data_IF_388542799983
#
_entry.id   IF_388542799983
#
_cell.length_a   1.000
_cell.length_b   1.000
_cell.length_c   1.000
_cell.angle_alpha   90.00
_cell.angle_beta   90.00
_cell.angle_gamma   90.00
#
_symmetry.space_group_name_H-M   'P 1'
#
loop_
_entity.id
_entity.type
_entity.pdbx_description
1 polymer ?
#
# COMPACT_ATOMS: atom_id res chain seq x y z
N UNK A 1 10.91 -23.87 -1.94
CA UNK A 1 11.05 -23.42 -0.92
C UNK A 1 10.25 -22.05 -1.16
N UNK A 2 10.33 -21.58 0.06
CA UNK A 2 9.50 -20.26 0.56
C UNK A 2 10.64 -18.99 -0.11
N UNK A 3 9.92 -18.30 -0.98
CA UNK A 3 10.70 -17.30 -1.43
C UNK A 3 10.38 -15.90 -0.65
N UNK A 4 11.17 -14.54 -0.36
CA UNK A 4 10.62 -13.13 0.04
C UNK A 4 10.70 -11.99 -1.16
N UNK A 5 10.10 -11.98 -1.70
CA UNK A 5 9.68 -10.87 -2.52
C UNK A 5 9.78 -9.40 -1.89
N UNK A 6 10.45 -8.52 -2.40
CA UNK A 6 10.09 -7.22 -2.40
C UNK A 6 9.52 -6.51 -3.56
N UNK A 7 8.72 -5.86 -3.74
CA UNK A 7 8.03 -5.15 -4.29
C UNK A 7 8.09 -3.56 -4.03
N UNK A 8 8.65 -2.87 -4.49
CA UNK A 8 8.76 -1.50 -4.66
C UNK A 8 7.20 -0.97 -4.47
N UNK A 9 7.27 0.53 -4.82
CA UNK A 9 6.72 2.07 -4.52
C UNK A 9 5.26 1.38 -6.01
N UNK A 10 4.35 1.59 -5.59
CA UNK A 10 2.90 1.50 -6.90
C UNK A 10 2.01 2.52 -6.90
N UNK A 11 2.14 3.56 -6.31
CA UNK A 11 1.67 4.78 -6.85
C UNK A 11 0.17 4.64 -6.89
N UNK A 12 -0.49 4.11 -6.83
CA UNK A 12 -1.94 3.84 -7.25
C UNK A 12 -2.03 3.19 -8.98
N UNK A 13 -0.74 2.17 -9.25
CA UNK A 13 -0.32 1.89 -10.56
C UNK A 13 -1.26 0.65 -10.25
N UNK A 14 -2.42 0.38 -10.01
CA UNK A 14 -3.04 -0.85 -9.93
C UNK A 14 -2.53 -1.87 -10.96
N UNK A 15 -2.68 -1.34 -12.62
CA UNK A 15 -2.70 -2.45 -13.76
C UNK A 15 -1.27 -2.96 -13.59
N UNK A 16 0.19 -2.17 -13.03
CA UNK A 16 1.47 -2.50 -12.91
C UNK A 16 1.07 -3.44 -12.19
N UNK A 17 0.43 -3.30 -10.65
CA UNK A 17 0.74 -4.26 -9.50
C UNK A 17 0.08 -5.78 -10.18
N UNK A 18 -0.92 -5.78 -10.42
CA UNK A 18 -1.67 -6.75 -11.09
C UNK A 18 -0.87 -7.65 -12.54
N UNK A 19 -0.29 -6.86 -13.34
CA UNK A 19 0.92 -7.56 -14.31
C UNK A 19 1.78 -8.21 -13.39
N UNK A 20 2.73 -7.54 -12.46
CA UNK A 20 3.63 -8.29 -11.75
C UNK A 20 3.17 -9.34 -10.86
N UNK A 21 2.02 -9.25 -9.97
CA UNK A 21 1.59 -10.30 -9.32
C UNK A 21 1.51 -11.80 -10.28
N UNK A 22 0.82 -11.20 -11.62
CA UNK A 22 0.89 -12.38 -12.16
C UNK A 22 1.87 -12.91 -13.04
N UNK A 23 2.92 -12.44 -12.98
CA UNK A 23 4.13 -12.41 -13.87
C UNK A 23 5.09 -13.40 -12.47
N UNK A 24 5.15 -13.04 -11.04
CA UNK A 24 5.49 -13.77 -10.28
C UNK A 24 5.42 -15.05 -10.17
N UNK A 25 4.13 -15.25 -10.44
CA UNK A 25 3.59 -16.66 -9.99
C UNK A 25 3.46 -17.08 -8.70
N UNK A 26 2.71 -16.34 -8.17
CA UNK A 26 2.81 -16.29 -6.37
C UNK A 26 2.61 -17.71 -5.80
N UNK A 27 2.93 -18.04 -4.86
CA UNK A 27 2.95 -19.51 -4.27
C UNK A 27 2.81 -19.47 -2.77
N UNK A 28 1.05 -20.15 -2.74
CA UNK A 28 0.89 -19.72 -0.86
C UNK A 28 2.01 -19.85 -0.30
N UNK A 29 3.57 -20.45 -0.07
CA UNK A 29 4.69 -20.68 0.71
C UNK A 29 6.15 -19.16 0.87
N UNK A 30 5.32 -18.32 -0.36
CA UNK A 30 5.81 -16.89 -0.41
C UNK A 30 5.39 -16.00 1.00
N UNK A 31 6.58 -15.00 0.70
CA UNK A 31 5.97 -13.85 1.48
C UNK A 31 6.57 -12.79 0.77
N UNK A 32 5.38 -11.50 0.50
CA UNK A 32 5.69 -10.60 -0.18
C UNK A 32 5.72 -9.10 0.76
N UNK A 33 6.79 -8.77 0.65
CA UNK A 33 7.18 -7.46 1.22
C UNK A 33 7.21 -6.47 0.41
N UNK A 34 6.33 -5.21 0.90
CA UNK A 34 5.41 -4.09 -0.19
C UNK A 34 5.99 -2.73 0.52
N UNK A 35 7.36 -2.10 0.17
CA UNK A 35 7.78 -1.15 0.25
C UNK A 35 7.33 0.10 1.08
N UNK A 36 6.24 0.10 0.87
CA UNK A 36 5.32 1.16 1.00
C UNK A 36 4.79 2.47 -0.53
N UNK A 37 4.12 3.21 -0.05
CA UNK A 37 4.34 4.31 -1.69
C UNK A 37 3.19 4.03 -1.91
N UNK A 38 2.04 3.18 -1.70
CA UNK A 38 0.58 2.39 -2.77
C UNK A 38 -0.25 3.65 -2.58
N UNK A 39 -0.02 5.00 -2.56
CA UNK A 39 -1.03 6.03 -2.43
C UNK A 39 0.08 6.44 -3.82
N UNK A 40 -1.08 8.19 -4.54
CA UNK A 40 -0.73 9.00 -5.13
C UNK A 40 0.00 8.83 -6.74
N UNK A 41 0.08 9.44 -7.16
CA UNK A 41 0.87 9.46 -8.71
C UNK A 41 -0.46 9.03 -9.64
N UNK A 42 -0.45 8.08 -9.59
CA UNK A 42 -1.84 6.97 -10.47
C UNK A 42 -3.35 7.14 -10.12
N UNK A 43 -4.31 7.21 -10.50
CA UNK A 43 -5.92 7.23 -10.48
C UNK A 43 -6.46 6.04 -9.53
N UNK A 44 -5.97 4.98 -9.44
CA UNK A 44 -6.29 3.94 -8.88
C UNK A 44 -6.00 3.61 -7.48
N UNK A 45 -5.32 4.53 -6.59
CA UNK A 45 -5.00 4.15 -5.01
C UNK A 45 -5.77 3.80 -4.34
N UNK A 46 -7.15 4.35 -4.47
CA UNK A 46 -7.66 2.69 -2.99
C UNK A 46 -8.05 1.88 -3.73
N UNK A 47 -8.17 1.56 -4.76
CA UNK A 47 -8.37 0.15 -5.74
C UNK A 47 -7.08 -0.50 -5.36
N UNK A 48 -6.03 -0.05 -5.64
CA UNK A 48 -4.48 -0.47 -4.84
C UNK A 48 -4.84 -1.45 -3.39
N UNK A 49 -5.49 0.14 -2.63
CA UNK A 49 -5.09 -0.56 -0.78
C UNK A 49 -6.10 -1.71 -0.84
N UNK A 50 -7.46 -1.83 -1.56
CA UNK A 50 -8.59 -2.56 -1.75
C UNK A 50 -7.91 -4.06 -1.89
N UNK A 51 -7.01 -4.18 -3.37
CA UNK A 51 -6.39 -5.40 -3.44
C UNK A 51 -5.40 -5.78 -2.81
N UNK A 52 -4.42 -5.21 -1.72
CA UNK A 52 -3.57 -5.48 -0.89
C UNK A 52 -4.17 -6.06 0.00
N UNK A 53 -5.16 -5.52 0.81
CA UNK A 53 -6.06 -6.08 1.54
C UNK A 53 -6.32 -7.22 1.32
N UNK A 54 -7.42 -7.41 0.09
CA UNK A 54 -7.74 -8.64 -0.22
C UNK A 54 -6.22 -9.97 -0.53
N UNK A 55 -5.99 -9.18 -0.91
CA UNK A 55 -4.59 -10.37 -1.07
C UNK A 55 -3.68 -10.62 0.05
N UNK A 56 -3.54 -10.38 1.11
CA UNK A 56 -3.06 -10.33 2.51
C UNK A 56 -4.15 -11.47 3.30
N UNK A 57 -5.24 -11.27 2.80
CA UNK A 57 -6.01 -12.63 3.39
C UNK A 57 -5.84 -14.03 2.78
N UNK A 58 -5.10 -13.91 1.93
CA UNK A 58 -5.17 -15.09 0.88
C UNK A 58 -3.23 -15.59 0.94
N UNK A 59 -2.32 -14.61 0.65
CA UNK A 59 -0.79 -14.65 0.65
C UNK A 59 0.03 -14.09 1.92
N UNK A 60 1.30 -14.68 2.25
CA UNK A 60 1.97 -13.68 3.45
C UNK A 60 1.92 -12.58 3.03
N UNK A 61 1.72 -11.35 3.52
CA UNK A 61 2.30 -10.06 2.76
C UNK A 61 2.58 -9.03 4.12
N UNK A 62 3.65 -8.67 4.20
CA UNK A 62 4.17 -7.24 4.85
C UNK A 62 4.23 -5.98 4.60
N UNK A 63 3.37 -5.37 5.18
CA UNK A 63 3.25 -3.79 4.43
C UNK A 63 4.23 -2.80 4.89
N UNK A 64 5.01 -2.18 4.83
CA UNK A 64 5.79 -0.97 5.02
C UNK A 64 5.23 0.10 4.81
N UNK A 65 5.14 1.17 5.82
CA UNK A 65 4.53 2.44 5.50
C UNK A 65 5.61 3.15 4.54
N UNK A 66 5.60 3.84 3.58
CA UNK A 66 5.90 5.11 2.53
C UNK A 66 5.45 6.63 3.57
N UNK A 67 6.34 7.84 2.85
CA UNK A 67 5.74 9.16 3.52
C UNK A 67 4.57 9.09 2.72
N UNK A 68 4.12 8.60 1.10
CA UNK A 68 2.73 8.81 0.98
C UNK A 68 1.44 8.40 1.63
N UNK A 69 1.73 7.16 1.95
CA UNK A 69 0.62 6.36 2.95
C UNK A 69 0.54 7.46 4.07
N UNK A 70 1.06 7.38 4.80
CA UNK A 70 0.78 8.96 6.03
C UNK A 70 -0.05 9.50 5.45
N UNK A 71 0.46 10.60 4.87
CA UNK A 71 -0.67 11.31 4.68
C UNK A 71 -2.19 10.84 3.76
N UNK A 72 -1.89 10.17 2.95
CA UNK A 72 -3.54 9.44 3.49
C UNK A 72 -4.09 8.84 4.49
N UNK A 73 -2.82 8.32 5.28
CA UNK A 73 -4.01 8.33 6.27
C UNK A 73 -4.33 9.00 7.28
N UNK A 74 -3.49 10.41 7.45
CA UNK A 74 -3.95 11.27 7.63
C UNK A 74 -5.48 11.84 7.47
N UNK A 75 -5.00 12.35 6.00
CA UNK A 75 -6.40 12.76 5.60
C UNK A 75 -7.61 11.70 5.63
N UNK A 76 -7.75 10.05 5.60
CA UNK A 76 -8.82 9.21 5.62
C UNK A 76 -9.28 9.70 7.37
N UNK A 77 -8.43 10.08 8.55
CA UNK A 77 -8.92 9.81 9.65
C UNK A 77 -9.15 11.66 9.70
N UNK A 78 -10.09 12.45 9.47
CA UNK A 78 -9.97 13.23 9.31
C UNK A 78 -9.18 14.65 9.72
N UNK A 79 -7.83 14.26 9.44
CA UNK A 79 -7.13 15.68 10.05
C UNK A 79 -6.67 16.60 8.80
N UNK A 80 -7.85 16.48 7.76
CA UNK A 80 -7.72 17.62 6.84
C UNK A 80 -6.83 17.34 5.32
N UNK A 81 -6.90 18.01 4.46
CA UNK A 81 -5.86 17.59 3.50
C UNK A 81 -4.90 18.61 3.77
N UNK A 82 -3.77 17.89 3.16
CA UNK A 82 -2.37 19.13 3.44
C UNK A 82 -2.16 19.42 2.16
N UNK A 83 -2.15 20.30 1.83
CA UNK A 83 -1.93 21.14 0.70
C UNK A 83 -0.52 20.61 -0.15
N UNK A 84 0.68 20.92 0.46
CA UNK A 84 1.34 19.88 0.10
C UNK A 84 1.37 18.96 -1.11
N UNK A 85 0.97 17.67 -0.16
CA UNK A 85 0.50 16.75 -0.30
C UNK A 85 -0.82 16.54 -1.86
N UNK A 86 -1.52 17.30 -1.70
CA UNK A 86 -2.47 17.54 -2.79
C UNK A 86 -2.36 17.75 -3.84
N UNK A 87 -0.94 19.03 -4.00
CA UNK A 87 -0.29 19.40 -5.12
C UNK A 87 0.51 17.89 -5.95
N UNK A 88 1.25 17.25 -4.92
CA UNK A 88 1.71 15.89 -4.88
C UNK A 88 1.51 14.53 -5.49
N UNK A 89 0.12 14.54 -6.34
CA UNK A 89 -0.10 13.47 -6.09
C UNK A 89 -1.45 13.03 -5.33
N UNK A 90 -1.50 13.70 -3.97
CA UNK A 90 -2.67 13.54 -2.98
C UNK A 90 -4.20 13.99 -3.88
N UNK A 91 -4.16 14.58 -4.62
CA UNK A 91 -5.44 14.96 -5.39
C UNK A 91 -5.93 13.64 -6.44
N UNK A 92 -5.14 12.85 -6.67
CA UNK A 92 -5.89 11.34 -7.48
C UNK A 92 -6.16 10.22 -6.27
N UNK A 93 -5.61 10.33 -5.50
CA UNK A 93 -5.73 9.37 -4.09
C UNK A 93 -7.22 10.02 -4.11
N UNK A 94 -7.14 11.30 -3.52
CA UNK A 94 -9.16 11.38 -3.12
C UNK A 94 -10.26 11.18 -3.82
N UNK A 95 -9.56 11.69 -5.23
CA UNK A 95 -10.62 11.25 -6.65
C UNK A 95 -10.49 9.58 -6.59
N UNK A 96 -9.93 8.84 -6.00
CA UNK A 96 -10.38 7.59 -6.10
C UNK A 96 -10.85 6.76 -5.44
N UNK A 97 -10.88 7.91 -4.41
CA UNK A 97 -11.94 7.16 -3.11
C UNK A 97 -13.41 7.44 -3.24
N UNK A 98 -13.82 8.16 -4.41
CA UNK A 98 -15.21 8.75 -4.58
C UNK A 98 -16.05 7.71 -4.45
N UNK A 99 -16.10 6.68 -5.69
CA UNK A 99 -16.48 4.95 -5.40
C UNK A 99 -16.89 4.43 -4.30
N UNK A 100 -15.77 4.69 -3.10
CA UNK A 100 -15.66 3.86 -1.84
C UNK A 100 -16.69 4.27 -0.88
N UNK A 101 -17.50 3.22 -0.07
CA UNK A 101 -18.43 3.91 1.05
C UNK A 101 -17.66 4.42 2.28
N UNK A 102 -18.43 4.83 3.04
CA UNK A 102 -17.63 5.29 4.51
C UNK A 102 -17.24 4.11 5.16
N UNK A 103 -17.63 3.02 5.18
CA UNK A 103 -17.35 1.87 5.54
C UNK A 103 -16.20 1.00 5.12
N UNK A 104 -15.50 0.79 3.91
CA UNK A 104 -14.55 0.64 3.20
C UNK A 104 -13.56 1.64 3.52
N UNK A 105 -13.50 3.15 3.46
CA UNK A 105 -12.77 4.04 4.23
C UNK A 105 -12.12 3.38 5.22
N UNK A 106 -13.12 3.14 6.41
CA UNK A 106 -12.85 2.88 7.94
C UNK A 106 -11.75 1.53 7.60
N UNK A 107 -12.26 0.26 6.55
CA UNK A 107 -11.08 -0.59 6.69
C UNK A 107 -10.09 0.02 6.29
N UNK A 108 -9.89 0.49 4.93
CA UNK A 108 -8.43 1.08 3.82
C UNK A 108 -7.78 1.69 5.51
N UNK A 109 -8.37 2.64 6.24
CA UNK A 109 -7.66 3.64 7.29
C UNK A 109 -7.42 2.51 8.48
N UNK A 110 -8.12 1.66 8.58
CA UNK A 110 -6.98 0.41 9.54
C UNK A 110 -6.25 -0.42 9.04
N UNK A 111 -6.38 -0.29 7.66
CA UNK A 111 -5.40 -1.65 7.18
C UNK A 111 -4.13 -0.26 7.42
N UNK A 112 -3.91 0.76 6.60
CA UNK A 112 -2.96 1.70 6.60
C UNK A 112 -2.54 2.21 7.88
N UNK A 113 -3.09 2.15 9.32
CA UNK A 113 -2.68 2.52 10.65
C UNK A 113 -1.88 1.24 11.12
N UNK A 114 -2.35 -0.08 10.65
CA UNK A 114 -1.60 -1.04 11.16
C UNK A 114 -0.39 -1.60 10.54
N UNK A 115 0.00 -0.73 9.26
CA UNK A 115 1.72 -0.75 8.46
C UNK A 115 2.93 -0.32 9.49
N UNK A 116 3.73 -1.47 9.64
CA UNK A 116 5.12 -0.60 10.49
C UNK A 116 5.50 -0.26 9.16
N UNK A 117 6.91 0.37 10.27
CA UNK A 117 7.62 1.80 9.54
C UNK A 117 8.54 0.81 9.24
N UNK A 118 9.12 -0.64 9.45
CA UNK A 118 10.22 -1.08 8.92
C UNK A 118 9.81 -2.44 9.32
N UNK A 119 10.56 -3.69 8.93
CA UNK A 119 10.72 -4.81 9.19
C UNK A 119 12.25 -5.59 9.10
N UNK A 120 11.86 -6.06 10.37
CA UNK A 120 13.61 -7.24 10.03
C UNK A 120 13.59 -8.09 10.31
N UNK A 121 13.88 -9.30 9.48
CA UNK A 121 13.61 -10.67 9.08
C UNK A 121 14.52 -11.57 10.20
N UNK A 122 14.31 -13.06 9.86
CA UNK A 122 15.03 -13.89 10.81
C UNK A 122 16.53 -14.11 10.05
N UNK A 123 16.80 -13.38 9.05
CA UNK A 123 18.05 -13.36 8.46
C UNK A 123 18.78 -12.06 8.38
N UNK A 124 18.56 -11.16 9.62
CA UNK A 124 18.99 -10.12 9.61
C UNK A 124 19.20 -8.84 8.94
N UNK A 125 17.65 -9.06 7.38
CA UNK A 125 17.67 -7.92 6.88
C UNK A 125 16.70 -7.01 7.07
N UNK A 126 17.06 -5.67 6.77
CA UNK A 126 16.35 -4.79 7.23
C UNK A 126 15.82 -3.92 5.96
N UNK A 127 14.44 -3.79 6.40
CA UNK A 127 13.34 -3.75 5.46
C UNK A 127 12.64 -2.11 5.58
N UNK A 128 12.89 -1.34 5.52
CA UNK A 128 12.62 0.33 5.46
C UNK A 128 12.09 0.94 4.16
N UNK A 129 11.01 2.09 4.00
CA UNK A 129 10.81 2.71 2.84
C UNK A 129 12.04 3.66 2.40
N UNK A 130 12.24 4.51 3.56
CA UNK A 130 13.46 5.30 3.26
C UNK A 130 14.40 4.99 4.33
N UNK A 131 15.78 4.57 4.12
CA UNK A 131 16.84 4.57 4.34
C UNK A 131 18.36 4.52 4.07
#
# INVERSE_FOLDING_TARGET
MARTIAIGDIHGGLQALIQILNKIEIKEADTLIFMGDYVDGWSESAHVIQLLIELSEKINCIFIKGNHDVWCENWLNSKGVNATWYMHGGKETIESYTSFTPEQKKEHLKFLKSMPLYYLDEENRLFLHAG
#
